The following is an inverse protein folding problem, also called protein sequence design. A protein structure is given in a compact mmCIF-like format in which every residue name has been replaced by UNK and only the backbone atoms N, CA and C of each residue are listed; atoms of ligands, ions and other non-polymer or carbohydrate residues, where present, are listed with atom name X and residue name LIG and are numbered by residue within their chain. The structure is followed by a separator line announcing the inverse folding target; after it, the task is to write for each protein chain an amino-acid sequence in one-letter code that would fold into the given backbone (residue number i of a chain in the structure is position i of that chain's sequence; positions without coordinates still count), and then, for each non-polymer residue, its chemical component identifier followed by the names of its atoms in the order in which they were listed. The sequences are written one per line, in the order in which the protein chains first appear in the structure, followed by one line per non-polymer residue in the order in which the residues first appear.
data_IF_488876053018
#
_entry.id   IF_488876053018
#
_cell.length_a   1.000
_cell.length_b   1.000
_cell.length_c   1.000
_cell.angle_alpha   90.00
_cell.angle_beta   90.00
_cell.angle_gamma   90.00
#
_symmetry.space_group_name_H-M   'P 1'
#
loop_
_entity.id
_entity.type
_entity.pdbx_description
1 polymer ?
#
# COMPACT_ATOMS: atom_id res chain seq x y z
N UNK A 1 -24.02 17.10 -22.32
CA UNK A 1 -23.26 17.40 -20.97
C UNK A 1 -21.94 16.22 -20.81
N UNK A 2 -21.08 16.33 -22.38
CA UNK A 2 -20.15 15.55 -22.12
C UNK A 2 -18.45 16.41 -21.97
N UNK A 3 -18.22 16.05 -20.58
CA UNK A 3 -16.71 15.44 -19.86
C UNK A 3 -16.00 17.39 -20.03
N UNK A 4 -16.91 18.21 -18.71
CA UNK A 4 -15.81 19.75 -17.86
C UNK A 4 -15.52 18.59 -17.12
N UNK A 5 -15.19 17.46 -16.57
CA UNK A 5 -14.44 16.38 -15.58
C UNK A 5 -14.13 15.51 -16.09
N UNK A 6 -12.83 15.28 -15.22
CA UNK A 6 -12.22 13.93 -15.21
C UNK A 6 -13.00 12.89 -14.69
N UNK A 7 -13.65 11.85 -15.31
CA UNK A 7 -14.60 10.53 -14.54
C UNK A 7 -13.85 9.68 -13.62
N UNK A 8 -14.42 9.44 -12.59
CA UNK A 8 -13.70 8.65 -11.23
C UNK A 8 -13.22 7.45 -11.96
N UNK A 9 -12.05 6.39 -12.07
CA UNK A 9 -12.08 4.92 -12.61
C UNK A 9 -12.80 4.39 -12.55
N UNK A 10 -13.55 3.20 -13.01
CA UNK A 10 -14.84 2.21 -13.67
C UNK A 10 -13.87 1.09 -13.81
N UNK A 11 -13.24 0.38 -12.84
CA UNK A 11 -12.10 -0.83 -13.11
C UNK A 11 -13.57 -1.70 -13.26
N UNK A 12 -13.05 -2.63 -14.65
CA UNK A 12 -14.12 -3.60 -14.45
C UNK A 12 -13.77 -4.92 -13.48
N UNK A 13 -14.44 -5.84 -13.25
CA UNK A 13 -13.96 -6.91 -12.70
C UNK A 13 -12.90 -7.39 -12.77
N UNK A 14 -12.33 -7.55 -13.65
CA UNK A 14 -11.29 -8.16 -14.42
C UNK A 14 -10.08 -7.24 -13.68
N UNK A 15 -10.04 -6.08 -13.55
CA UNK A 15 -9.00 -5.31 -13.06
C UNK A 15 -8.83 -5.48 -11.96
N UNK A 16 -10.10 -5.36 -11.22
CA UNK A 16 -10.00 -5.76 -9.43
C UNK A 16 -9.28 -6.93 -9.53
N UNK A 17 -9.99 -8.30 -9.75
CA UNK A 17 -9.11 -9.26 -9.87
C UNK A 17 -7.59 -9.38 -10.52
N UNK A 18 -7.16 -8.75 -11.27
CA UNK A 18 -6.35 -9.00 -11.60
C UNK A 18 -5.13 -8.12 -11.00
N UNK A 19 -5.28 -6.63 -10.20
CA UNK A 19 -4.43 -6.14 -9.46
C UNK A 19 -4.77 -6.93 -7.86
N UNK A 20 -5.58 -7.53 -7.77
CA UNK A 20 -5.68 -8.60 -6.26
C UNK A 20 -4.56 -9.52 -7.17
N UNK A 21 -4.79 -10.31 -7.89
CA UNK A 21 -3.64 -11.56 -8.08
C UNK A 21 -2.03 -11.03 -8.58
N UNK A 22 -2.09 -9.61 -9.15
CA UNK A 22 -0.47 -9.33 -8.94
C UNK A 22 -0.41 -9.34 -7.35
N UNK A 23 -1.11 -9.00 -6.42
CA UNK A 23 -0.63 -8.30 -5.16
C UNK A 23 -0.21 -10.14 -4.60
N UNK A 24 -1.02 -10.68 -4.89
CA UNK A 24 -0.87 -12.30 -4.30
C UNK A 24 0.67 -12.70 -4.77
N UNK A 25 0.76 -12.83 -6.16
CA UNK A 25 1.61 -13.06 -6.60
C UNK A 25 2.92 -12.13 -6.00
N UNK A 26 3.25 -11.08 -5.80
CA UNK A 26 4.29 -10.20 -5.15
C UNK A 26 4.19 -11.01 -4.14
N UNK A 27 3.42 -10.73 -3.11
CA UNK A 27 3.07 -11.03 -1.85
C UNK A 27 4.03 -12.48 -1.21
N UNK A 28 3.30 -13.72 -2.07
CA UNK A 28 4.11 -14.42 -2.11
C UNK A 28 5.80 -14.93 -2.44
N UNK A 29 6.03 -14.13 -3.56
CA UNK A 29 7.54 -13.93 -4.08
C UNK A 29 8.61 -12.99 -3.18
N UNK A 30 7.76 -11.52 -2.27
CA UNK A 30 8.40 -11.02 -1.19
C UNK A 30 8.57 -12.49 -0.08
N UNK A 31 7.22 -13.03 0.22
CA UNK A 31 7.83 -14.51 1.23
C UNK A 31 8.54 -15.16 1.35
N UNK A 32 8.91 -15.55 0.26
CA UNK A 32 10.07 -16.56 -0.13
C UNK A 32 11.32 -16.08 0.21
N UNK A 33 11.22 -14.50 -0.31
CA UNK A 33 12.61 -13.89 -0.41
C UNK A 33 12.97 -13.65 0.95
N UNK A 34 12.14 -13.30 2.01
CA UNK A 34 12.50 -12.97 3.09
C UNK A 34 12.36 -14.44 4.13
N UNK A 35 12.19 -15.24 3.66
CA UNK A 35 12.44 -16.42 4.10
C UNK A 35 13.68 -16.94 3.92
N UNK A 36 14.11 -17.04 2.38
CA UNK A 36 15.71 -17.60 2.14
C UNK A 36 16.41 -16.12 2.99
N UNK A 37 16.51 -14.70 2.99
CA UNK A 37 17.36 -14.08 3.64
C UNK A 37 17.49 -14.28 5.06
N UNK A 38 16.28 -15.13 6.17
CA UNK A 38 16.03 -15.83 6.83
C UNK A 38 16.77 -17.28 7.54
N UNK A 39 17.01 -18.13 6.44
CA UNK A 39 17.81 -19.11 6.35
C UNK A 39 19.54 -18.89 6.20
N UNK A 40 19.71 -17.94 5.23
CA UNK A 40 21.27 -17.28 4.98
C UNK A 40 22.01 -16.91 6.38
N UNK A 41 21.04 -16.05 7.17
CA UNK A 41 21.24 -14.94 8.06
C UNK A 41 21.67 -16.27 9.56
N UNK A 42 20.74 -17.34 9.49
CA UNK A 42 20.49 -18.26 10.50
C UNK A 42 19.56 -17.95 11.84
N UNK A 43 18.93 -18.99 12.10
CA UNK A 43 17.61 -18.56 12.69
C UNK A 43 18.54 -18.27 14.52
N UNK A 44 19.48 -18.54 14.48
CA UNK A 44 20.40 -18.34 15.75
C UNK A 44 20.95 -16.86 15.96
N UNK A 45 21.27 -16.14 14.65
CA UNK A 45 21.35 -14.92 14.51
C UNK A 45 20.54 -14.14 15.11
N UNK A 46 19.07 -13.88 14.69
CA UNK A 46 17.67 -13.48 15.21
C UNK A 46 17.57 -13.57 16.85
N UNK A 47 17.61 -14.90 17.20
CA UNK A 47 17.57 -14.76 18.42
C UNK A 47 18.50 -14.51 19.30
N UNK A 48 19.97 -14.29 18.85
CA UNK A 48 20.86 -13.95 20.00
C UNK A 48 21.20 -12.16 19.78
N UNK A 49 20.37 -11.92 18.59
CA UNK A 49 20.80 -10.29 18.46
C UNK A 49 19.80 -9.86 18.76
N UNK A 50 19.57 -9.63 19.75
CA UNK A 50 18.41 -8.46 20.24
C UNK A 50 18.90 -7.28 20.85
N UNK A 51 18.57 -5.79 20.19
CA UNK A 51 19.75 -4.61 20.47
C UNK A 51 19.56 -3.58 19.25
N UNK A 52 20.06 -3.20 19.51
CA UNK A 52 19.91 -1.78 18.61
C UNK A 52 20.57 -2.23 16.78
N UNK A 53 21.82 -3.12 17.55
CA UNK A 53 22.14 -3.64 16.17
C UNK A 53 20.49 -4.33 15.06
N UNK A 54 20.14 -5.26 15.61
CA UNK A 54 18.72 -5.89 14.84
C UNK A 54 17.84 -5.07 14.76
N UNK A 55 17.71 -3.67 15.42
CA UNK A 55 16.93 -2.36 14.78
C UNK A 55 17.18 -2.14 13.21
N UNK A 56 18.56 -1.50 13.46
CA UNK A 56 19.27 -0.89 12.09
C UNK A 56 19.21 -2.41 11.13
N UNK A 57 18.88 -3.50 11.06
CA UNK A 57 19.01 -4.95 10.28
C UNK A 57 17.46 -4.65 9.78
N UNK A 58 16.66 -4.43 10.94
CA UNK A 58 15.20 -4.75 10.35
C UNK A 58 14.33 -3.83 9.52
N UNK A 59 15.15 -1.93 9.85
CA UNK A 59 14.33 -1.13 8.99
C UNK A 59 15.26 -0.75 8.09
N UNK A 60 16.46 -1.98 7.14
CA UNK A 60 16.73 -1.46 6.08
C UNK A 60 16.12 -2.43 5.50
N UNK A 61 15.87 -3.90 6.06
CA UNK A 61 15.30 -5.02 5.55
C UNK A 61 13.79 -4.97 4.85
N UNK A 62 13.18 -3.84 5.91
CA UNK A 62 11.84 -3.51 5.54
C UNK A 62 12.08 -2.52 4.25
N UNK A 63 12.91 -1.88 4.69
CA UNK A 63 12.75 -0.63 3.18
C UNK A 63 13.37 -1.44 2.11
N UNK A 64 14.00 -2.05 1.84
CA UNK A 64 14.54 -3.03 0.71
C UNK A 64 13.93 -3.79 -0.38
N UNK A 65 13.01 -4.66 0.93
CA UNK A 65 12.12 -5.97 0.33
C UNK A 65 10.54 -4.86 0.09
N UNK A 66 10.08 -3.71 0.72
CA UNK A 66 9.13 -3.40 0.16
C UNK A 66 9.20 -2.60 -1.31
N UNK A 67 10.59 -1.97 -1.28
CA UNK A 67 10.99 -1.39 -2.68
C UNK A 67 10.84 -2.42 -3.61
N UNK A 68 11.54 -3.02 -3.92
CA UNK A 68 11.86 -4.36 -4.65
C UNK A 68 10.43 -4.99 -5.00
N UNK A 69 9.46 -4.93 -4.14
CA UNK A 69 8.13 -5.28 -3.62
C UNK A 69 7.50 -4.19 -4.89
N UNK A 70 7.23 -2.76 -4.53
CA UNK A 70 6.77 -2.29 -5.37
C UNK A 70 7.09 -1.74 -6.76
N UNK A 71 8.44 -2.28 -7.05
CA UNK A 71 9.58 -1.88 -8.34
C UNK A 71 8.43 -3.24 -9.24
N UNK A 72 8.65 -4.27 -8.45
CA UNK A 72 8.34 -5.19 -9.51
C UNK A 72 6.37 -5.04 -9.31
N UNK A 73 5.77 -4.60 -8.47
CA UNK A 73 4.18 -4.00 -8.78
C UNK A 73 3.57 -3.01 -9.34
N UNK A 74 4.60 -2.02 -9.25
CA UNK A 74 4.43 -0.74 -10.34
C UNK A 74 4.34 -1.57 -11.73
N UNK A 75 5.60 -2.19 -11.99
CA UNK A 75 6.23 -2.43 -13.23
C UNK A 75 4.75 -3.84 -13.76
N UNK A 76 4.14 -4.45 -13.05
CA UNK A 76 3.39 -5.71 -13.47
C UNK A 76 1.76 -4.38 -13.77
N UNK A 77 1.45 -3.47 -13.06
CA UNK A 77 0.41 -3.06 -12.99
C UNK A 77 0.45 -2.20 -14.36
N UNK A 78 1.78 -1.93 -15.13
CA UNK A 78 2.07 -0.80 -16.24
C UNK A 78 2.06 -1.59 -17.49
N UNK A 79 2.88 -3.01 -17.30
CA UNK A 79 2.66 -3.85 -18.07
C UNK A 79 1.04 -4.59 -18.18
N UNK A 80 0.08 -4.84 -17.24
CA UNK A 80 -1.45 -5.58 -17.68
C UNK A 80 -2.12 -4.31 -17.71
N UNK A 81 -2.35 -3.22 -17.05
CA UNK A 81 -2.95 -1.74 -17.08
C UNK A 81 -2.88 -0.76 -17.97
N UNK A 82 -1.58 -1.06 -18.51
CA UNK A 82 -1.12 0.47 -18.81
C UNK A 82 -1.51 1.40 -19.14
N UNK A 83 -2.48 1.79 -19.45
CA UNK A 83 -3.51 2.77 -20.18
C UNK A 83 -3.62 4.03 -18.52
N UNK A 84 -4.00 3.07 -17.33
CA UNK A 84 -3.87 3.75 -16.49
C UNK A 84 -2.94 3.58 -15.39
N UNK A 85 -1.99 3.04 -16.03
CA UNK A 85 -1.12 2.69 -15.08
C UNK A 85 0.58 3.52 -15.86
N UNK A 86 0.04 4.27 -16.97
CA UNK A 86 1.09 4.61 -18.03
C UNK A 86 2.66 5.01 -17.47
N UNK A 87 3.18 5.77 -16.25
CA UNK A 87 4.01 6.48 -15.74
C UNK A 87 4.66 5.63 -14.85
N UNK A 88 6.02 4.26 -15.45
CA UNK A 88 6.37 3.42 -14.04
C UNK A 88 7.61 4.64 -13.21
N UNK A 89 8.00 5.09 -13.81
CA UNK A 89 8.94 6.25 -13.54
C UNK A 89 8.71 7.07 -12.17
N UNK A 90 7.37 7.87 -12.36
CA UNK A 90 6.65 8.40 -11.52
C UNK A 90 6.17 7.48 -10.18
N UNK A 91 5.54 6.21 -10.49
CA UNK A 91 4.88 5.35 -9.61
C UNK A 91 5.93 4.79 -9.02
N UNK A 92 6.87 4.09 -9.45
CA UNK A 92 8.15 3.97 -8.24
C UNK A 92 8.98 5.13 -7.96
N UNK A 93 8.89 6.07 -8.56
CA UNK A 93 9.54 7.25 -8.05
C UNK A 93 9.23 7.65 -6.67
N UNK A 94 7.61 7.74 -6.56
CA UNK A 94 6.83 8.36 -5.13
C UNK A 94 7.04 6.92 -4.07
N UNK A 95 7.10 5.77 -5.01
CA UNK A 95 7.60 4.71 -3.55
C UNK A 95 8.46 4.78 -3.35
N UNK A 96 9.93 5.28 -4.15
CA UNK A 96 11.11 5.48 -3.46
C UNK A 96 10.89 6.14 -2.54
N UNK A 97 10.17 7.46 -2.61
CA UNK A 97 10.75 9.19 -1.54
C UNK A 97 9.53 8.78 -0.53
N UNK A 98 8.65 7.80 -0.14
CA UNK A 98 7.91 7.38 0.76
C UNK A 98 8.62 6.74 1.73
N UNK A 99 9.25 5.60 0.91
CA UNK A 99 9.85 4.34 1.83
C UNK A 99 11.23 5.34 2.65
N UNK A 100 11.57 6.08 1.87
CA UNK A 100 12.68 6.87 1.93
C UNK A 100 12.51 7.51 3.66
N UNK A 101 11.17 8.43 3.40
CA UNK A 101 11.16 9.11 4.44
C UNK A 101 10.32 7.89 5.85
N UNK A 102 9.81 6.90 5.24
CA UNK A 102 9.62 5.88 6.41
C UNK A 102 10.65 5.17 6.93
N UNK A 103 11.79 5.36 6.80
CA UNK A 103 13.01 4.97 7.28
C UNK A 103 12.82 5.85 8.57
N UNK A 104 13.27 7.30 8.12
CA UNK A 104 13.28 8.10 9.27
C UNK A 104 12.48 8.11 10.22
N UNK A 105 11.07 7.49 10.02
CA UNK A 105 10.05 7.59 10.60
C UNK A 105 9.95 6.01 11.68
N UNK A 106 10.38 5.22 11.56
CA UNK A 106 10.55 4.33 12.09
C UNK A 106 11.82 4.01 12.67
N UNK A 107 13.05 4.43 12.11
CA UNK A 107 13.92 4.34 12.96
C UNK A 107 14.17 4.41 14.44
N UNK A 108 13.43 5.40 14.68
CA UNK A 108 13.11 5.71 16.54
C UNK A 108 12.49 4.91 16.91
N UNK A 109 11.75 4.24 16.57
CA UNK A 109 10.75 3.46 16.90
C UNK A 109 11.23 1.88 17.26
N UNK A 110 12.18 1.69 16.28
CA UNK A 110 12.82 0.44 16.21
C UNK A 110 13.92 0.64 17.40
N UNK A 111 14.71 1.84 17.56
CA UNK A 111 15.81 1.91 18.58
C UNK A 111 14.71 1.91 19.82
N UNK A 112 13.70 2.18 19.96
CA UNK A 112 13.09 2.35 21.14
C UNK A 112 12.80 1.24 21.90
N UNK A 113 12.00 0.04 20.37
CA UNK A 113 11.45 -1.61 20.90
C UNK A 113 12.89 -2.37 20.85
N UNK A 114 13.86 -1.79 20.81
CA UNK A 114 14.84 -3.08 20.64
C UNK A 114 15.15 -3.58 21.68
N UNK A 115 14.84 -3.97 22.29
CA UNK A 115 15.01 -4.62 24.15
C UNK A 115 14.46 -5.97 23.94
N UNK A 116 13.63 -6.05 22.96
CA UNK A 116 13.09 -7.77 22.61
C UNK A 116 12.83 -8.16 21.23
N UNK A 117 13.38 -9.03 20.91
CA UNK A 117 13.00 -9.64 19.22
C UNK A 117 11.64 -9.28 18.74
N UNK A 118 10.71 -10.03 19.73
CA UNK A 118 9.11 -10.20 18.81
C UNK A 118 8.87 -8.14 19.20
N UNK A 119 9.36 -7.60 20.09
CA UNK A 119 8.66 -5.98 19.65
C UNK A 119 9.26 -5.52 18.42
N UNK A 120 10.72 -6.03 18.07
CA UNK A 120 11.01 -5.29 16.91
C UNK A 120 10.46 -6.11 15.42
N UNK A 121 9.78 -7.07 15.63
CA UNK A 121 9.31 -8.09 15.09
C UNK A 121 7.75 -7.53 14.00
N UNK A 122 7.41 -6.82 15.36
CA UNK A 122 6.06 -6.20 15.74
C UNK A 122 6.27 -4.98 14.83
N UNK A 123 7.27 -4.30 14.99
CA UNK A 123 7.08 -3.12 14.36
C UNK A 123 7.55 -3.56 12.83
N UNK A 124 8.39 -4.21 12.51
CA UNK A 124 8.60 -4.46 11.27
C UNK A 124 7.41 -4.76 10.33
N UNK A 125 6.84 -5.73 11.03
CA UNK A 125 5.37 -5.78 10.55
C UNK A 125 4.81 -4.77 10.18
N UNK A 126 4.49 -4.01 10.97
CA UNK A 126 3.61 -2.77 10.90
C UNK A 126 3.92 -1.60 9.91
N UNK A 127 5.38 -1.67 9.60
CA UNK A 127 6.59 -1.10 8.87
C UNK A 127 6.33 -1.25 7.27
N UNK A 128 6.36 -2.85 6.97
CA UNK A 128 6.08 -3.24 5.88
C UNK A 128 4.66 -3.53 5.46
N UNK A 129 3.62 -3.50 6.46
CA UNK A 129 2.18 -3.02 5.82
C UNK A 129 2.20 -1.47 5.73
N UNK A 130 2.63 -0.28 6.52
CA UNK A 130 2.59 0.55 6.51
C UNK A 130 3.22 1.18 5.17
N UNK A 131 4.50 0.77 4.79
CA UNK A 131 5.20 1.15 3.42
C UNK A 131 4.52 0.41 2.37
N UNK A 132 3.61 -0.84 2.13
CA UNK A 132 3.19 -1.02 0.82
C UNK A 132 1.93 -0.27 1.02
N UNK A 133 1.69 0.20 1.89
CA UNK A 133 -0.11 1.11 2.10
C UNK A 133 0.25 2.16 1.42
N UNK A 134 0.94 3.06 1.95
CA UNK A 134 1.99 5.02 1.19
C UNK A 134 1.84 4.42 0.27
N UNK A 135 2.92 3.28 -0.50
CA UNK A 135 3.12 3.58 -1.67
C UNK A 135 2.40 3.20 -3.03
N UNK A 136 1.18 2.31 -2.48
CA UNK A 136 0.21 1.67 -2.42
C UNK A 136 -0.43 2.80 -3.51
N UNK A 137 -0.62 3.74 -2.13
CA UNK A 137 -1.99 4.92 -2.56
C UNK A 137 -1.41 5.96 -3.15
N UNK A 138 -0.04 6.27 -3.07
CA UNK A 138 0.59 7.17 -3.81
C UNK A 138 0.50 6.49 -5.62
N UNK A 139 0.57 4.90 -5.64
CA UNK A 139 0.35 4.57 -7.01
C UNK A 139 -0.88 4.73 -7.70
N UNK A 140 -2.14 4.99 -6.80
CA UNK A 140 -3.38 5.16 -7.05
C UNK A 140 -3.40 6.84 -7.61
N UNK A 141 -2.35 7.44 -6.73
CA UNK A 141 -2.94 9.21 -7.12
C UNK A 141 -2.66 9.43 -8.38
N UNK A 142 -1.38 8.62 -8.71
CA UNK A 142 -0.81 8.91 -9.96
C UNK A 142 -1.39 8.71 -11.12
N UNK A 143 -2.76 7.39 -10.44
CA UNK A 143 -3.57 7.06 -12.26
C UNK A 143 -4.61 7.95 -12.28
N UNK A 144 -5.54 8.59 -11.25
CA UNK A 144 -6.04 9.59 -10.85
C UNK A 144 -6.61 10.22 -9.78
N UNK A 145 -5.34 11.63 -10.35
CA UNK A 145 -5.23 12.47 -8.94
C UNK A 145 -6.54 13.27 -8.27
N UNK A 146 -7.56 13.76 -9.46
CA UNK A 146 -8.63 14.21 -9.28
C UNK A 146 -9.59 13.23 -8.14
N UNK A 147 -9.35 12.35 -7.94
CA UNK A 147 -10.13 11.42 -6.59
C UNK A 147 -9.42 10.92 -5.90
N UNK A 148 -7.72 11.33 -5.58
CA UNK A 148 -7.05 11.07 -4.63
C UNK A 148 -7.77 11.00 -2.59
N UNK A 149 -8.87 11.95 -2.76
CA UNK A 149 -9.19 11.42 -2.04
C UNK A 149 -9.90 10.30 -1.90
N UNK A 150 -10.68 10.09 -2.79
CA UNK A 150 -11.46 8.43 -2.84
C UNK A 150 -10.05 7.14 -2.94
N UNK A 151 -9.22 7.92 -3.38
CA UNK A 151 -8.07 6.59 -3.66
C UNK A 151 -7.39 6.52 -1.84
N UNK A 152 -7.82 7.58 -1.24
CA UNK A 152 -7.20 7.05 0.51
C UNK A 152 -8.37 6.53 0.69
N UNK A 153 -9.53 6.94 0.88
CA UNK A 153 -10.16 6.11 1.76
C UNK A 153 -10.32 4.22 1.55
N UNK A 154 -10.76 3.69 -0.23
CA UNK A 154 -9.88 3.05 -0.36
C UNK A 154 -8.67 2.02 0.03
N UNK A 155 -7.71 2.43 0.26
CA UNK A 155 -6.38 2.11 0.44
C UNK A 155 -6.61 2.06 1.55
N UNK A 156 -6.89 2.94 2.64
CA UNK A 156 -6.89 3.25 4.15
C UNK A 156 -8.10 2.03 5.03
N UNK A 157 -9.16 1.54 4.20
CA UNK A 157 -10.33 0.76 4.22
C UNK A 157 -9.33 -0.59 4.53
N UNK A 158 -8.61 -0.33 3.18
CA UNK A 158 -7.68 -1.84 2.82
C UNK A 158 -6.46 -2.00 3.66
N UNK A 159 -5.95 -1.16 4.57
CA UNK A 159 -4.87 -1.22 5.59
C UNK A 159 -5.37 -1.52 6.96
N UNK A 160 -6.61 -1.05 7.16
CA UNK A 160 -7.42 -1.13 8.87
C UNK A 160 -7.72 -3.01 8.58
N UNK A 161 -8.19 -3.49 7.66
CA UNK A 161 -8.73 -4.91 7.14
C UNK A 161 -7.39 -5.49 7.60
N UNK A 162 -6.42 -5.09 6.51
CA UNK A 162 -5.25 -5.64 6.69
C UNK A 162 -4.25 -5.89 8.41
N UNK A 163 -4.65 -4.68 9.46
CA UNK A 163 -4.07 -4.83 10.73
C UNK A 163 -4.93 -5.63 11.26
N UNK A 164 -6.33 -5.52 11.20
CA UNK A 164 -6.91 -6.58 11.74
C UNK A 164 -6.58 -7.88 11.85
N UNK A 165 -6.50 -8.47 10.52
CA UNK A 165 -6.11 -9.93 9.70
C UNK A 165 -4.65 -10.02 10.43
N UNK A 166 -3.82 -9.28 10.77
CA UNK A 166 -2.56 -9.45 11.32
C UNK A 166 -2.66 -9.85 13.08
N UNK A 167 -3.36 -8.77 13.06
CA UNK A 167 -3.72 -8.94 14.48
C UNK A 167 -4.17 -10.35 15.06
N UNK A 168 -5.79 -10.92 13.94
CA UNK A 168 -5.99 -12.43 14.55
C UNK A 168 -4.83 -13.27 14.29
N UNK A 169 -3.86 -12.97 13.67
CA UNK A 169 -2.95 -14.26 12.96
C UNK A 169 -1.85 -13.80 14.20
N UNK A 170 -2.11 -13.13 15.09
CA UNK A 170 -0.59 -12.51 16.20
C UNK A 170 -1.54 -12.95 17.23
N UNK A 171 -2.76 -13.36 17.48
CA UNK A 171 -3.49 -13.43 18.94
C UNK A 171 -3.66 -15.21 18.79
N UNK A 172 -3.65 -15.14 17.23
CA UNK A 172 -3.97 -17.04 17.25
C UNK A 172 -2.53 -17.65 17.67
N UNK A 173 -1.56 -17.14 17.01
CA UNK A 173 -0.15 -17.42 17.24
C UNK A 173 0.92 -17.18 18.57
N UNK A 174 0.14 -16.14 19.42
CA UNK A 174 0.67 -16.05 20.57
C UNK A 174 -0.77 -16.91 21.95
N UNK A 175 -1.37 -16.96 21.64
CA UNK A 175 -2.55 -17.35 22.52
C UNK A 175 -2.92 -18.63 22.87
N UNK A 176 -1.61 -19.57 22.99
CA UNK A 176 -1.55 -20.92 23.23
C UNK A 176 -0.85 -20.86 24.20
N UNK A 177 -0.20 -20.42 25.28
CA UNK A 177 0.79 -20.66 26.47
C UNK A 177 0.67 -19.32 27.48
N UNK A 178 0.63 -19.76 28.31
CA UNK A 178 0.57 -18.99 29.85
C UNK A 178 1.58 -18.24 29.70
N UNK A 179 1.42 -16.54 30.02
CA UNK A 179 2.17 -15.51 30.00
C UNK A 179 3.32 -16.26 31.03
N UNK A 180 4.16 -16.07 30.59
CA UNK A 180 5.54 -15.56 31.44
C UNK A 180 6.56 -15.98 30.25
N UNK A 181 7.34 -17.09 29.50
CA UNK A 181 8.63 -17.36 29.34
C UNK A 181 8.56 -17.83 27.82
N UNK A 182 7.58 -18.01 26.73
CA UNK A 182 6.97 -18.91 25.87
C UNK A 182 8.22 -17.99 24.51
N UNK A 183 9.53 -18.80 24.95
CA UNK A 183 10.31 -18.52 23.19
C UNK A 183 9.60 -19.20 22.18
N UNK A 184 9.01 -18.10 21.40
CA UNK A 184 8.25 -18.02 20.00
C UNK A 184 9.22 -19.40 19.33
N UNK A 185 8.43 -20.74 18.55
CA UNK A 185 8.57 -21.54 18.07
C UNK A 185 9.18 -21.23 16.89
N UNK A 186 10.22 -21.89 16.18
CA UNK A 186 10.48 -21.07 14.79
C UNK A 186 9.73 -21.23 13.86
N UNK A 187 8.57 -21.61 13.83
CA UNK A 187 7.67 -21.94 12.92
C UNK A 187 6.54 -20.82 13.23
N UNK A 188 6.31 -20.28 14.11
CA UNK A 188 5.18 -19.27 14.66
C UNK A 188 6.75 -17.77 14.25
N UNK A 189 7.61 -17.96 14.49
CA UNK A 189 8.69 -16.76 13.85
C UNK A 189 8.53 -16.86 12.62
N UNK A 190 8.25 -17.40 11.61
CA UNK A 190 8.11 -17.35 10.18
C UNK A 190 6.89 -16.74 9.57
N UNK A 191 5.45 -17.25 10.33
CA UNK A 191 4.60 -16.89 10.13
C UNK A 191 4.30 -15.23 10.68
N UNK A 192 5.14 -14.50 11.21
CA UNK A 192 4.63 -13.53 11.98
C UNK A 192 5.78 -12.57 10.84
N UNK A 193 7.12 -13.37 10.39
CA UNK A 193 7.73 -11.97 9.57
C UNK A 193 7.21 -12.20 8.34
N UNK A 194 6.40 -13.58 7.88
CA UNK A 194 5.60 -13.44 6.20
C UNK A 194 4.44 -12.98 6.07
N UNK A 195 3.20 -13.46 6.66
CA UNK A 195 2.34 -13.06 6.70
C UNK A 195 1.91 -11.20 6.35
N UNK A 196 3.21 -9.89 6.80
CA UNK A 196 2.32 -8.70 6.58
C UNK A 196 3.10 -8.02 4.99
N UNK A 197 3.83 -9.36 4.23
CA UNK A 197 3.74 -9.34 2.62
C UNK A 197 2.63 -9.85 1.95
N UNK A 198 2.19 -11.40 2.62
CA UNK A 198 0.88 -12.01 1.86
C UNK A 198 -0.27 -11.40 2.03
N UNK A 199 -0.53 -10.32 3.37
CA UNK A 199 -1.64 -9.92 3.70
C UNK A 199 -1.63 -8.57 3.15
N UNK A 200 -1.09 -7.78 3.34
CA UNK A 200 -1.24 -6.06 2.75
C UNK A 200 -1.31 -6.20 1.01
N UNK A 201 -0.14 -7.15 0.53
CA UNK A 201 -0.04 -6.96 -0.78
C UNK A 201 -1.68 -7.44 -1.48
N UNK A 202 -2.17 -8.27 -1.14
CA UNK A 202 -3.86 -8.73 -1.25
C UNK A 202 -4.65 -7.82 -0.77
N UNK A 203 -4.83 -7.71 0.80
CA UNK A 203 -6.13 -6.76 1.14
C UNK A 203 -6.16 -5.52 0.66
N UNK A 204 -4.84 -4.87 0.46
CA UNK A 204 -5.23 -3.17 0.40
C UNK A 204 -5.80 -3.06 -0.99
N UNK A 205 -5.05 -3.84 -2.35
CA UNK A 205 -5.59 -3.52 -3.64
C UNK A 205 -7.17 -4.44 -3.98
N UNK A 206 -7.26 -5.13 -2.77
CA UNK A 206 -8.85 -5.65 -3.03
C UNK A 206 -9.94 -4.62 -2.39
N UNK A 207 -9.52 -3.96 -1.05
CA UNK A 207 -10.74 -2.94 -0.64
C UNK A 207 -10.28 -1.97 -1.21
N UNK A 208 -9.45 -1.18 -2.07
CA UNK A 208 -8.92 -0.27 -2.85
C UNK A 208 -10.30 -0.36 -3.99
N UNK A 209 -10.02 -1.42 -4.61
CA UNK A 209 -11.05 -2.32 -5.66
C UNK A 209 -12.32 -1.78 -5.73
N UNK A 210 -12.97 -2.31 -4.60
CA UNK A 210 -14.28 -2.95 -3.61
C UNK A 210 -14.68 -1.24 -3.52
N UNK A 211 -13.76 -0.59 -2.98
CA UNK A 211 -14.24 1.13 -2.67
C UNK A 211 -14.64 1.82 -3.96
N UNK A 212 -13.49 1.16 -4.77
CA UNK A 212 -13.48 2.08 -6.08
C UNK A 212 -14.67 1.77 -7.07
N UNK A 213 -15.63 0.33 -6.85
CA UNK A 213 -16.99 0.44 -7.48
C UNK A 213 -17.56 0.95 -6.76
N UNK A 214 -18.05 0.83 -5.08
CA UNK A 214 -18.73 1.81 -4.57
C UNK A 214 -18.87 3.31 -4.81
N UNK A 215 -17.44 3.72 -4.82
CA UNK A 215 -17.79 4.95 -5.51
C UNK A 215 -18.33 5.42 -6.63
N UNK A 216 -17.92 4.82 -7.62
CA UNK A 216 -17.73 5.20 -9.29
C UNK A 216 -19.89 5.28 -9.72
N UNK A 217 -20.36 4.08 -8.32
CA UNK A 217 -21.93 3.55 -8.03
C UNK A 217 -22.56 4.85 -7.47
N UNK A 218 -21.60 5.80 -6.62
CA UNK A 218 -22.65 7.01 -5.69
C UNK A 218 -22.26 8.02 -6.95
N UNK A 219 -20.84 8.05 -8.14
CA UNK A 219 -20.92 9.23 -9.23
C UNK A 219 -22.11 8.99 -10.25
N UNK A 220 -22.32 7.63 -10.67
CA UNK A 220 -23.06 7.33 -11.46
C UNK A 220 -24.47 7.55 -11.18
N UNK A 221 -25.04 8.08 -9.70
CA UNK A 221 -26.02 8.48 -8.89
C UNK A 221 -26.00 10.29 -9.29
N UNK A 222 -25.08 10.58 -10.15
CA UNK A 222 -25.52 12.47 -9.81
C UNK A 222 -24.12 12.78 -8.67
N UNK A 223 -23.91 11.66 -7.91
CA UNK A 223 -22.96 12.93 -7.24
C UNK A 223 -21.46 12.75 -6.78
N UNK A 224 -20.98 13.87 -6.65
CA UNK A 224 -19.31 13.38 -6.73
C UNK A 224 -18.50 14.29 -5.56
N UNK A 225 -18.91 14.08 -4.50
CA UNK A 225 -18.23 14.56 -3.47
C UNK A 225 -17.13 14.55 -3.34
N UNK A 226 -15.78 13.80 -3.53
CA UNK A 226 -14.45 13.54 -3.72
C UNK A 226 -14.20 14.15 -4.47
N UNK A 227 -14.16 14.52 -5.75
CA UNK A 227 -13.50 15.44 -6.80
C UNK A 227 -13.10 16.35 -6.65
N UNK A 228 -11.54 16.56 -6.97
CA UNK A 228 -11.10 18.08 -6.48
C UNK A 228 -10.63 17.91 -7.90
N UNK A 229 -10.77 19.19 -8.38
CA UNK A 229 -10.58 19.82 -9.72
C UNK A 229 -9.07 20.09 -9.69
N UNK A 230 -8.20 19.57 -11.16
CA UNK A 230 -7.12 20.02 -11.52
C UNK A 230 -7.21 21.58 -12.18
N UNK A 231 -5.99 22.37 -11.85
CA UNK A 231 -6.01 23.76 -12.96
C UNK A 231 -5.89 23.84 -14.10
N UNK A 232 -5.41 22.61 -14.69
CA UNK A 232 -6.09 22.50 -16.40
C UNK A 232 -8.12 21.79 -16.40
N UNK A 233 -8.46 21.80 -15.71
CA UNK A 233 -10.01 21.37 -15.95
C UNK A 233 -10.86 23.29 -15.60
N UNK A 234 -9.91 23.35 -14.15
CA UNK A 234 -10.70 24.85 -14.22
C UNK A 234 -10.43 25.99 -15.17
N UNK A 235 -9.30 26.02 -15.80
CA UNK A 235 -9.04 26.77 -17.04
C UNK A 235 -9.73 26.20 -18.14
N UNK A 236 -10.06 25.14 -18.38
CA UNK A 236 -11.12 24.34 -19.82
C UNK A 236 -12.15 25.09 -19.31
N UNK A 237 -12.72 25.01 -18.23
CA UNK A 237 -14.11 25.51 -17.77
C UNK A 237 -14.12 27.26 -18.07
N UNK A 238 -13.17 27.69 -17.63
CA UNK A 238 -13.06 29.11 -17.82
C UNK A 238 -13.22 29.46 -19.15
N UNK A 239 -12.44 28.96 -19.91
CA UNK A 239 -12.57 29.32 -21.75
C UNK A 239 -13.82 29.37 -22.33
N UNK A 240 -14.34 27.85 -21.09
CA UNK A 240 -15.56 27.36 -22.39
C UNK A 240 -17.19 28.86 -21.85
N UNK A 241 -16.97 29.18 -20.94
CA UNK A 241 -17.74 29.65 -20.15
C UNK A 241 -16.97 31.42 -21.01
N UNK A 242 -16.18 31.70 -21.05
CA UNK A 242 -15.53 33.16 -21.64
C UNK A 242 -16.40 32.95 -23.15
N UNK A 243 -16.14 31.99 -24.10
CA UNK A 243 -16.60 32.03 -25.67
C UNK A 243 -17.76 31.40 -25.21
N UNK A 244 -18.57 31.12 -24.66
CA UNK A 244 -20.43 31.26 -24.69
C UNK A 244 -21.07 32.99 -24.13
N UNK A 245 -20.43 33.28 -23.33
CA UNK A 245 -20.11 34.86 -23.03
C UNK A 245 -20.15 36.06 -24.25
N UNK A 246 -19.38 35.13 -25.00
CA UNK A 246 -18.98 36.20 -26.46
C UNK A 246 -20.58 36.15 -27.98
N UNK A 247 -20.57 34.86 -27.52
CA UNK A 247 -21.74 34.96 -28.18
C UNK A 247 -23.11 35.04 -28.43
N UNK A 248 -23.64 35.92 -27.26
CA UNK A 248 -25.14 35.97 -26.82
C UNK A 248 -24.53 37.33 -27.10
N UNK A 249 -25.51 38.10 -28.22
CA UNK A 249 -25.52 39.40 -29.04
C UNK A 249 -26.28 40.12 -27.82
N UNK A 250 -25.69 41.37 -27.22
CA UNK A 250 -26.44 42.20 -26.36
C UNK A 250 -28.08 42.80 -27.31
N UNK A 251 -28.63 42.06 -26.52
CA UNK A 251 -30.06 42.85 -27.74
C UNK A 251 -30.13 43.99 -26.61
#
# INVERSE_FOLDING_TARGET
MSSLFTEPQNPGGGQLIGKTGIGLLIGFVLAILVFALMQVLGSSFFVKSAGMFMAFILVIVSFVVTLIGMGIFSGLLNMAFGQDYYDFGKMFGFSVLANGLLVLLFLPIYLMMSGELTSLLFVYAIHVMFAFFISYTLVEFTTNPSYAASNLIGSTLGFGLTLVVYMAIYSMTMGSTDAGEATMGTNSLYLYILSPFLISYVLIPLMHGIWTQIYYSIYSGGNNPLFIPQLADITQTQEVEDEVTVEIPQQ
#
